data_IF_857330787839
#
_entry.id   IF_857330787839
#
_cell.length_a   1.000
_cell.length_b   1.000
_cell.length_c   1.000
_cell.angle_alpha   90.00
_cell.angle_beta   90.00
_cell.angle_gamma   90.00
#
_symmetry.space_group_name_H-M   'P 1'
#
loop_
_entity.id
_entity.type
_entity.pdbx_description
1 polymer ?
#
# COMPACT_ATOMS: atom_id res chain seq x y z
N UNK A 1 76.39 -15.52 33.52
CA UNK A 1 76.75 -15.33 32.08
C UNK A 1 75.12 -15.54 31.61
N UNK A 2 74.57 -14.50 30.89
CA UNK A 2 74.18 -14.58 29.77
C UNK A 2 72.61 -14.99 30.15
N UNK A 3 71.74 -13.70 29.63
CA UNK A 3 71.48 -12.72 28.22
C UNK A 3 69.69 -12.14 28.78
N UNK A 4 69.58 -10.72 28.89
CA UNK A 4 68.59 -9.77 28.57
C UNK A 4 67.99 -10.43 27.24
N UNK A 5 66.79 -10.50 27.60
CA UNK A 5 65.64 -10.63 26.23
C UNK A 5 64.61 -8.80 26.67
N UNK A 6 64.79 -8.04 25.81
CA UNK A 6 64.04 -6.83 26.19
C UNK A 6 62.87 -6.85 24.64
N UNK A 7 61.93 -7.35 24.73
CA UNK A 7 61.05 -7.41 23.76
C UNK A 7 60.28 -6.07 23.61
N UNK A 8 60.81 -5.45 22.50
CA UNK A 8 59.56 -4.17 21.75
C UNK A 8 58.55 -4.16 21.43
N UNK A 9 57.53 -3.41 22.18
CA UNK A 9 56.17 -3.80 21.53
C UNK A 9 56.22 -2.26 20.61
N UNK A 10 55.89 -3.14 19.26
CA UNK A 10 55.53 -2.12 18.49
C UNK A 10 53.87 -1.50 18.72
N UNK A 11 53.44 -0.65 19.33
CA UNK A 11 52.47 0.50 18.89
C UNK A 11 51.83 0.99 17.27
N UNK A 12 51.34 -0.32 17.10
CA UNK A 12 50.99 0.27 15.63
C UNK A 12 49.41 1.16 16.05
N UNK A 13 49.72 2.65 15.55
CA UNK A 13 48.59 3.83 15.21
C UNK A 13 47.44 3.80 14.57
N UNK A 14 46.82 2.94 14.57
CA UNK A 14 45.52 2.80 13.45
C UNK A 14 44.50 4.24 13.55
N UNK A 15 44.90 4.89 12.58
CA UNK A 15 44.56 6.33 11.65
C UNK A 15 43.04 5.98 11.43
N UNK A 16 41.93 6.30 12.00
CA UNK A 16 40.32 6.69 11.91
C UNK A 16 40.37 7.60 10.81
N UNK A 17 40.51 7.70 9.59
CA UNK A 17 40.01 8.42 8.74
C UNK A 17 38.40 7.98 8.51
N UNK A 18 37.41 9.01 9.60
CA UNK A 18 35.98 9.47 9.21
C UNK A 18 35.59 9.89 7.93
N UNK A 19 35.15 8.96 6.61
CA UNK A 19 34.39 9.25 5.36
C UNK A 19 33.24 9.85 6.07
N UNK A 20 33.26 11.16 6.27
CA UNK A 20 31.59 11.83 6.07
C UNK A 20 30.74 11.61 4.67
N UNK A 21 30.43 11.02 4.32
CA UNK A 21 29.22 10.37 3.52
C UNK A 21 28.21 11.25 3.24
N UNK A 22 28.45 12.72 2.88
CA UNK A 22 27.43 13.95 2.40
C UNK A 22 26.50 13.47 1.93
N UNK A 23 24.94 13.00 2.70
CA UNK A 23 24.00 12.34 2.03
C UNK A 23 23.15 13.61 1.55
N UNK A 24 23.34 13.27 -0.29
CA UNK A 24 22.64 14.68 -1.15
C UNK A 24 21.30 13.82 -1.02
N UNK A 25 20.39 14.63 -0.34
CA UNK A 25 19.17 14.19 -0.24
C UNK A 25 18.37 14.94 -1.19
N UNK A 26 18.47 14.29 -2.56
CA UNK A 26 17.52 14.59 -3.57
C UNK A 26 16.32 14.30 -3.07
N UNK A 27 15.26 14.90 -2.58
CA UNK A 27 14.27 14.37 -2.04
C UNK A 27 13.09 14.93 -2.89
N UNK A 28 13.21 14.26 -4.20
CA UNK A 28 11.78 14.26 -5.04
C UNK A 28 10.99 13.12 -5.58
N UNK A 29 9.93 12.96 -4.58
CA UNK A 29 9.27 12.25 -4.77
C UNK A 29 8.37 11.33 -3.73
N UNK A 30 7.60 11.89 -3.54
CA UNK A 30 6.36 11.41 -2.73
C UNK A 30 5.84 10.44 -3.62
N UNK A 31 6.39 9.34 -4.15
CA UNK A 31 5.08 8.56 -4.24
C UNK A 31 4.26 7.63 -2.73
N UNK A 32 3.57 8.58 -2.79
CA UNK A 32 2.21 8.24 -2.23
C UNK A 32 1.77 6.63 -2.56
N UNK A 33 2.71 5.45 -1.96
CA UNK A 33 2.18 4.08 -1.47
C UNK A 33 1.04 4.76 -0.65
N UNK A 34 -0.01 3.85 -1.52
CA UNK A 34 -1.94 4.61 -1.05
C UNK A 34 -1.79 4.82 0.54
N UNK A 35 -2.61 6.14 0.59
CA UNK A 35 -2.79 6.41 2.15
C UNK A 35 -3.01 5.44 2.88
N UNK A 36 -2.18 5.05 4.34
CA UNK A 36 -2.21 3.85 5.08
C UNK A 36 -1.38 2.76 4.59
N UNK A 37 -1.93 1.83 5.35
CA UNK A 37 -1.11 0.44 5.85
C UNK A 37 -1.82 -0.88 5.62
N UNK A 38 -1.45 -1.90 5.56
CA UNK A 38 -2.14 -3.01 5.92
C UNK A 38 -2.71 -3.20 7.35
N UNK A 39 -4.43 -3.03 7.94
CA UNK A 39 -4.44 -3.18 9.53
C UNK A 39 -4.12 -4.26 9.94
N UNK A 40 -4.42 -4.28 11.03
CA UNK A 40 -4.47 -5.15 12.72
C UNK A 40 -5.86 -5.27 12.44
N UNK A 41 -6.61 -7.05 12.38
CA UNK A 41 -7.75 -7.05 12.57
C UNK A 41 -8.32 -7.02 14.60
N UNK A 42 -7.12 -6.50 15.41
CA UNK A 42 -7.68 -6.71 16.79
C UNK A 42 -7.76 -5.11 16.81
N UNK A 43 -7.55 -4.11 15.90
CA UNK A 43 -7.54 -2.47 15.85
C UNK A 43 -8.43 -2.18 15.11
N UNK A 44 -9.43 -2.74 14.77
CA UNK A 44 -10.80 -2.39 13.66
C UNK A 44 -11.39 -1.14 14.37
N UNK A 45 -11.52 0.05 14.21
CA UNK A 45 -12.13 0.45 14.35
C UNK A 45 -14.19 1.10 13.88
N UNK A 46 -14.12 0.38 12.65
CA UNK A 46 -15.38 0.32 12.14
C UNK A 46 -15.49 -0.72 11.10
N UNK A 47 -16.31 -1.22 10.83
CA UNK A 47 -17.02 -2.03 9.33
C UNK A 47 -17.56 -1.22 8.56
N UNK A 48 -17.00 -1.37 7.21
CA UNK A 48 -17.90 -0.73 5.88
C UNK A 48 -17.89 -2.07 4.96
N UNK A 49 -19.34 -2.09 4.33
CA UNK A 49 -19.84 -3.20 3.47
C UNK A 49 -19.64 -2.34 2.22
N UNK A 50 -18.93 -2.55 0.92
CA UNK A 50 -18.99 -2.68 -0.14
C UNK A 50 -19.68 -3.53 -1.28
N UNK A 51 -20.49 -3.27 -1.66
CA UNK A 51 -21.49 -3.64 -3.04
C UNK A 51 -19.97 -3.52 -4.22
N UNK A 52 -20.13 -4.67 -4.78
CA UNK A 52 -19.48 -4.44 -6.21
C UNK A 52 -20.83 -4.77 -7.24
N UNK A 53 -21.22 -4.11 -8.07
CA UNK A 53 -22.11 -4.53 -9.42
C UNK A 53 -21.16 -4.15 -10.65
N UNK A 54 -21.59 -4.61 -11.45
CA UNK A 54 -20.59 -4.77 -13.09
C UNK A 54 -19.87 -3.72 -13.35
N UNK A 55 -20.31 -2.51 -12.82
CA UNK A 55 -20.17 -1.18 -13.63
C UNK A 55 -19.71 -0.09 -12.24
N UNK A 56 -19.78 -0.08 -10.82
CA UNK A 56 -19.88 0.58 -10.39
C UNK A 56 -19.59 -0.30 -8.34
N UNK A 57 -19.28 0.82 -7.67
CA UNK A 57 -19.25 0.13 -6.43
C UNK A 57 -20.32 1.10 -5.56
N UNK A 58 -20.81 0.66 -4.38
CA UNK A 58 -21.53 0.95 -3.34
C UNK A 58 -21.30 0.58 -2.25
N UNK A 59 -20.87 2.19 -1.21
CA UNK A 59 -20.94 3.12 -1.47
C UNK A 59 -19.82 3.45 -2.51
N UNK A 60 -19.46 4.49 -3.28
CA UNK A 60 -18.48 4.83 -3.70
C UNK A 60 -17.86 6.08 -3.50
N UNK A 61 -18.28 6.80 -2.76
CA UNK A 61 -17.69 7.73 -1.79
C UNK A 61 -17.51 7.54 -0.39
N UNK A 62 -16.41 7.62 0.26
CA UNK A 62 -16.72 6.92 1.45
C UNK A 62 -15.74 8.22 2.42
N UNK A 63 -16.18 8.20 3.89
CA UNK A 63 -15.52 9.55 4.72
C UNK A 63 -14.56 8.63 5.77
N UNK A 64 -13.63 9.16 6.05
CA UNK A 64 -12.86 8.04 6.92
C UNK A 64 -12.44 9.16 8.02
N UNK A 65 -11.69 9.08 9.22
CA UNK A 65 -10.26 9.74 9.78
C UNK A 65 -9.18 8.98 9.87
N UNK A 66 -8.25 10.13 10.05
CA UNK A 66 -6.94 9.22 9.75
C UNK A 66 -6.52 9.20 11.53
N UNK A 67 -6.10 7.89 11.63
CA UNK A 67 -5.91 6.45 12.27
C UNK A 67 -7.03 6.14 12.43
N UNK A 68 -8.38 5.93 11.65
CA UNK A 68 -9.06 4.51 11.61
C UNK A 68 -8.39 3.74 10.80
N UNK A 69 -9.01 2.38 11.56
CA UNK A 69 -8.04 1.10 10.95
C UNK A 69 -10.30 0.57 10.58
N UNK A 70 -10.18 0.34 9.22
CA UNK A 70 -11.26 -0.20 8.51
C UNK A 70 -11.02 -1.69 8.37
N UNK A 71 -12.18 -2.33 8.48
CA UNK A 71 -12.28 -3.42 7.91
C UNK A 71 -13.18 -3.15 7.13
N UNK A 72 -13.24 -3.25 5.49
CA UNK A 72 -14.18 -3.45 4.26
C UNK A 72 -14.30 -4.95 4.31
N UNK A 73 -15.52 -5.14 4.09
CA UNK A 73 -16.59 -6.32 3.60
C UNK A 73 -16.51 -6.14 2.32
N UNK A 74 -15.95 -6.82 1.34
CA UNK A 74 -16.68 -6.40 -0.08
C UNK A 74 -17.28 -7.79 -0.36
N UNK A 75 -18.34 -7.30 -1.60
CA UNK A 75 -19.22 -8.42 -1.78
C UNK A 75 -19.56 -7.99 -3.42
N UNK A 76 -19.01 -9.10 -3.92
CA UNK A 76 -19.53 -9.17 -5.35
C UNK A 76 -21.12 -9.31 -5.82
N UNK A 77 -21.66 -8.53 -6.43
CA UNK A 77 -23.36 -8.66 -6.65
C UNK A 77 -23.09 -8.86 -7.69
N UNK A 78 -22.40 -8.36 -8.89
CA UNK A 78 -22.09 -8.23 -10.33
C UNK A 78 -22.42 -9.69 -11.16
N UNK A 79 -21.92 -9.98 -12.26
CA UNK A 79 -22.05 -11.24 -12.48
C UNK A 79 -20.52 -11.45 -13.44
N UNK A 80 -19.54 -10.55 -13.31
CA UNK A 80 -18.45 -10.39 -13.64
C UNK A 80 -17.43 -10.52 -12.93
N UNK A 81 -16.11 -10.55 -12.87
CA UNK A 81 -15.00 -10.57 -11.93
C UNK A 81 -14.62 -9.25 -11.84
N UNK A 82 -14.26 -9.23 -10.37
CA UNK A 82 -13.81 -7.92 -10.10
C UNK A 82 -12.60 -7.89 -9.09
N UNK A 83 -12.31 -6.41 -8.61
CA UNK A 83 -11.39 -6.63 -8.08
C UNK A 83 -11.51 -5.06 -7.26
N UNK A 84 -10.91 -4.96 -5.81
CA UNK A 84 -10.99 -3.76 -5.47
C UNK A 84 -9.56 -3.64 -4.54
N UNK A 85 -8.91 -2.59 -5.43
CA UNK A 85 -7.77 -2.09 -4.93
C UNK A 85 -7.77 -0.58 -4.43
N UNK A 86 -6.73 -0.20 -3.30
CA UNK A 86 -7.15 0.87 -2.79
C UNK A 86 -5.68 1.69 -2.88
N UNK A 87 -5.59 2.66 -3.59
CA UNK A 87 -3.99 3.27 -4.25
C UNK A 87 -4.00 4.71 -4.32
N UNK A 88 -3.25 5.67 -5.02
CA UNK A 88 -3.74 6.86 -5.37
C UNK A 88 -3.96 6.59 -7.35
N UNK A 89 -4.58 7.83 -7.46
CA UNK A 89 -5.02 7.41 -9.20
C UNK A 89 -4.52 7.11 -9.88
N UNK A 90 -3.05 7.65 -9.71
CA UNK A 90 -2.12 7.16 -10.45
C UNK A 90 -1.59 5.67 -10.64
N UNK A 91 -1.48 5.15 -9.58
CA UNK A 91 -1.18 3.96 -9.50
C UNK A 91 -2.28 3.41 -9.60
N UNK A 92 -3.41 3.43 -9.58
CA UNK A 92 -4.63 2.86 -10.08
C UNK A 92 -4.55 2.89 -11.34
N UNK A 93 -4.45 3.48 -12.45
CA UNK A 93 -4.26 4.01 -13.67
C UNK A 93 -2.72 2.90 -14.14
N UNK A 94 -1.54 3.01 -13.28
CA UNK A 94 -0.52 2.05 -14.22
C UNK A 94 -1.31 0.73 -13.98
N UNK A 95 -1.82 0.22 -12.37
CA UNK A 95 -2.38 -1.30 -12.50
C UNK A 95 -3.55 -1.66 -13.53
N UNK A 96 -4.32 -0.69 -14.02
CA UNK A 96 -5.50 -0.76 -14.88
C UNK A 96 -4.51 -1.32 -16.37
N UNK A 97 -3.43 -0.50 -16.36
CA UNK A 97 -2.81 -0.79 -17.70
C UNK A 97 -1.88 -2.27 -17.82
N UNK A 98 -1.16 -2.10 -16.51
CA UNK A 98 -0.44 -3.82 -16.47
C UNK A 98 -1.79 -5.03 -16.72
N UNK A 99 -2.79 -4.53 -16.05
CA UNK A 99 -3.76 -6.17 -16.10
C UNK A 99 -4.27 -6.01 -17.80
N UNK A 100 -4.31 -5.11 -18.66
CA UNK A 100 -4.72 -5.06 -19.80
C UNK A 100 -3.50 -5.68 -20.81
N UNK A 101 -1.86 -5.10 -20.41
CA UNK A 101 -1.17 -5.41 -21.06
C UNK A 101 -0.58 -7.50 -20.37
N UNK A 102 -1.45 -7.68 -19.32
CA UNK A 102 -0.45 -9.02 -18.88
C UNK A 102 -2.01 -9.47 -18.53
N UNK A 103 -3.13 -10.34 -19.41
CA UNK A 103 -4.21 -11.06 -19.13
C UNK A 103 -3.83 -12.50 -18.10
N UNK A 104 -4.46 -12.00 -17.02
CA UNK A 104 -4.65 -13.07 -16.28
C UNK A 104 -3.76 -12.73 -14.84
N UNK A 105 -3.05 -11.48 -14.83
CA UNK A 105 -2.23 -10.59 -13.91
C UNK A 105 -3.43 -11.07 -12.80
N UNK A 106 -2.96 -11.48 -11.33
CA UNK A 106 -3.35 -11.46 -9.91
C UNK A 106 -2.29 -10.52 -9.11
N UNK A 107 -3.17 -9.39 -8.57
CA UNK A 107 -2.36 -9.19 -7.41
C UNK A 107 -2.65 -9.43 -6.41
N UNK A 108 -0.85 -9.69 -5.69
CA UNK A 108 -0.64 -10.23 -4.03
C UNK A 108 -0.74 -8.91 -3.10
N UNK A 109 -0.71 -7.43 -3.36
CA UNK A 109 -0.46 -6.74 -2.60
C UNK A 109 -1.31 -6.55 -1.93
N UNK A 110 -1.41 -5.88 -0.22
CA UNK A 110 -1.92 -6.21 1.12
C UNK A 110 -3.35 -5.06 0.67
N UNK A 111 -3.24 -4.25 -0.31
CA UNK A 111 -4.48 -3.00 -0.37
C UNK A 111 -5.52 -3.82 -1.41
N UNK A 112 -5.52 -4.75 -1.56
CA UNK A 112 -6.49 -5.64 -2.52
C UNK A 112 -7.18 -6.74 -2.50
N UNK A 113 -8.58 -6.94 -3.24
CA UNK A 113 -9.09 -8.24 -3.11
C UNK A 113 -9.32 -8.38 -4.55
N UNK A 114 -9.29 -9.77 -4.99
CA UNK A 114 -10.16 -10.04 -5.96
C UNK A 114 -11.53 -10.52 -5.61
N UNK A 115 -11.97 -11.07 -6.70
CA UNK A 115 -13.65 -11.65 -6.27
C UNK A 115 -14.19 -12.37 -7.27
N UNK A 116 -14.48 -13.54 -7.46
CA UNK A 116 -15.16 -13.86 -8.59
C UNK A 116 -16.76 -13.64 -8.31
N UNK A 117 -17.65 -14.13 -8.98
CA UNK A 117 -19.04 -13.82 -9.04
C UNK A 117 -19.97 -14.11 -7.62
N UNK A 118 -20.83 -13.52 -6.79
CA UNK A 118 -21.47 -13.85 -5.85
C UNK A 118 -20.12 -13.92 -4.63
N UNK A 119 -18.98 -14.12 -4.73
CA UNK A 119 -17.90 -14.11 -3.54
C UNK A 119 -17.81 -12.75 -2.82
N UNK A 120 -17.39 -13.07 -1.60
CA UNK A 120 -17.04 -11.78 -0.51
C UNK A 120 -15.87 -11.90 0.38
N UNK A 121 -15.27 -10.77 0.43
CA UNK A 121 -14.06 -10.93 0.58
C UNK A 121 -13.77 -10.15 2.02
N UNK A 122 -12.71 -9.76 2.88
CA UNK A 122 -12.20 -8.99 3.35
C UNK A 122 -10.64 -7.87 3.20
N UNK A 123 -10.75 -6.87 3.17
CA UNK A 123 -9.56 -5.74 3.31
C UNK A 123 -9.89 -4.98 4.62
N UNK A 124 -8.81 -4.98 5.63
CA UNK A 124 -8.37 -4.60 6.37
C UNK A 124 -6.92 -2.93 6.16
N UNK A 125 -7.99 -2.14 6.50
CA UNK A 125 -6.86 -1.15 6.30
C UNK A 125 -6.75 0.01 7.13
N UNK A 126 -5.71 0.27 7.39
CA UNK A 126 -5.14 1.30 8.45
C UNK A 126 -4.89 2.64 7.95
N UNK A 127 -5.70 3.65 8.02
CA UNK A 127 -5.20 5.24 7.69
C UNK A 127 -4.30 5.95 8.33
N UNK A 128 -3.02 6.18 7.69
CA UNK A 128 -1.94 7.04 8.24
C UNK A 128 -2.06 8.12 8.38
N UNK A 129 -2.56 8.49 7.05
CA UNK A 129 -2.68 10.16 6.59
C UNK A 129 -3.87 10.69 5.87
N UNK A 130 -4.11 11.93 6.33
CA UNK A 130 -5.27 12.94 5.84
C UNK A 130 -4.85 12.85 4.41
N UNK A 131 -5.93 13.18 3.58
CA UNK A 131 -6.40 13.22 2.29
C UNK A 131 -7.28 12.92 0.93
N UNK A 132 -6.95 12.22 0.51
CA UNK A 132 -7.70 11.77 -0.98
C UNK A 132 -7.36 10.35 -1.36
N UNK A 133 -7.55 8.90 -1.07
CA UNK A 133 -7.38 7.85 -1.55
C UNK A 133 -8.35 6.99 -2.46
N UNK A 134 -7.77 6.41 -3.84
CA UNK A 134 -8.76 6.01 -4.59
C UNK A 134 -9.43 4.53 -4.33
N UNK A 135 -10.41 3.65 -4.60
CA UNK A 135 -10.49 2.65 -4.93
C UNK A 135 -10.83 2.47 -6.52
N UNK A 136 -10.33 1.08 -6.77
CA UNK A 136 -11.15 1.17 -8.18
C UNK A 136 -11.01 -0.27 -8.59
N UNK A 137 -11.15 -0.52 -10.10
CA UNK A 137 -11.44 -2.04 -10.48
C UNK A 137 -10.62 -1.80 -11.54
N UNK A 138 -9.48 -2.55 -11.96
CA UNK A 138 -8.62 -2.94 -13.27
C UNK A 138 -8.66 -3.31 -14.33
N UNK A 139 -9.53 -4.53 -13.74
CA UNK A 139 -10.16 -5.34 -15.25
C UNK A 139 -10.31 -4.57 -16.46
N UNK A 140 -9.69 -5.37 -17.21
CA UNK A 140 -9.90 -4.61 -18.50
C UNK A 140 -11.55 -4.42 -19.27
N UNK A 141 -11.63 -2.91 -19.50
CA UNK A 141 -13.04 -2.38 -19.75
C UNK A 141 -13.48 -1.68 -18.43
N UNK A 142 -13.21 -1.74 -16.97
CA UNK A 142 -13.80 -1.52 -15.85
C UNK A 142 -13.37 -0.10 -15.47
N UNK A 143 -12.38 -0.24 -15.60
CA UNK A 143 -11.52 1.13 -14.55
C UNK A 143 -12.01 2.43 -15.15
N UNK A 144 -12.17 3.01 -16.52
CA UNK A 144 -13.01 4.05 -17.04
C UNK A 144 -14.23 4.29 -15.85
N UNK A 145 -14.95 3.59 -15.63
CA UNK A 145 -16.57 4.01 -14.96
C UNK A 145 -16.32 3.02 -13.35
N UNK A 146 -15.70 2.46 -13.08
CA UNK A 146 -15.97 1.86 -11.58
C UNK A 146 -14.49 2.40 -10.82
N UNK A 147 -14.78 2.97 -10.23
CA UNK A 147 -13.91 3.90 -9.02
C UNK A 147 -14.50 4.49 -7.99
N UNK A 148 -14.16 4.47 -6.62
CA UNK A 148 -14.46 5.30 -5.56
C UNK A 148 -13.70 5.89 -4.98
N UNK A 149 -13.94 7.16 -4.21
CA UNK A 149 -12.81 7.82 -3.54
C UNK A 149 -13.25 7.77 -1.70
N UNK A 150 -12.22 7.77 -0.96
CA UNK A 150 -12.11 7.66 0.20
C UNK A 150 -11.41 9.04 1.05
N UNK A 151 -12.16 9.79 1.27
CA UNK A 151 -12.02 10.58 2.13
C UNK A 151 -11.15 10.71 3.61
N UNK A 152 -10.01 10.92 3.89
CA UNK A 152 -9.60 10.83 5.28
C UNK A 152 -9.43 12.22 5.59
N UNK A 153 -11.06 12.30 6.58
CA UNK A 153 -10.18 14.05 7.17
C UNK A 153 -9.21 13.56 8.32
N UNK A 154 -8.59 14.95 8.51
CA UNK A 154 -8.09 15.21 9.44
C UNK A 154 -8.11 14.64 11.07
N UNK A 155 -7.77 14.00 11.76
CA UNK A 155 -8.06 13.80 13.54
C UNK A 155 -7.44 15.03 14.02
#
# INVERSE_FOLDING_TARGET
MKKHITVFFSIMMFWVMSVSAGLNHNQHSINPSAIGKPGDPANVTRTIEITIMDNYFLPSKINVRQGETIKFIVKNEGVRRHEMVIDSLENLKKHAKMMRSNPGFISDSPNYVDMLPREQKELIWHFTESGIVNFACGYPGHFKGMRGEIYVEMK
#
